data_IF_307181867631
#
_entry.id   IF_307181867631
#
_cell.length_a   1.000
_cell.length_b   1.000
_cell.length_c   1.000
_cell.angle_alpha   90.00
_cell.angle_beta   90.00
_cell.angle_gamma   90.00
#
_symmetry.space_group_name_H-M   'P 1'
#
loop_
_entity.id
_entity.type
_entity.pdbx_description
1 polymer ?
#
# COMPACT_ATOMS: atom_id res chain seq x y z
N UNK A 1 -5.90 19.54 1.84
CA UNK A 1 -7.34 18.47 2.70
C UNK A 1 -6.70 17.21 3.52
N UNK A 2 -6.83 17.44 4.60
CA UNK A 2 -6.40 16.23 5.27
C UNK A 2 -7.67 15.26 4.92
N UNK A 3 -7.17 13.77 4.81
CA UNK A 3 -8.60 12.63 4.67
C UNK A 3 -8.70 12.28 6.16
N UNK A 4 -10.07 12.30 5.98
CA UNK A 4 -10.79 11.82 7.18
C UNK A 4 -10.57 10.96 8.07
N UNK A 5 -10.02 11.10 9.54
CA UNK A 5 -9.43 9.77 10.48
C UNK A 5 -10.33 8.30 9.90
N UNK A 6 -11.52 8.27 9.74
CA UNK A 6 -12.08 7.01 9.30
C UNK A 6 -11.54 6.14 7.96
N UNK A 7 -11.63 7.40 6.89
CA UNK A 7 -10.57 7.28 5.82
C UNK A 7 -9.31 6.70 5.76
N UNK A 8 -8.40 6.74 6.52
CA UNK A 8 -7.45 6.53 7.26
C UNK A 8 -7.75 5.31 7.96
N UNK A 9 -8.22 5.14 9.03
CA UNK A 9 -8.53 3.79 9.53
C UNK A 9 -9.01 2.29 8.43
N UNK A 10 -9.43 3.05 7.64
CA UNK A 10 -10.02 2.01 6.17
C UNK A 10 -9.22 1.72 5.62
N UNK A 11 -7.99 2.52 5.25
CA UNK A 11 -7.07 2.77 4.41
C UNK A 11 -6.03 1.29 5.03
N UNK A 12 -5.91 2.09 6.37
CA UNK A 12 -5.06 0.66 7.99
C UNK A 12 -5.33 -0.37 7.54
N UNK A 13 -7.01 -0.57 7.70
CA UNK A 13 -6.84 -1.94 7.50
C UNK A 13 -7.02 -2.76 6.12
N UNK A 14 -7.17 -2.20 5.26
CA UNK A 14 -7.10 -2.94 3.56
C UNK A 14 -5.28 -3.03 3.18
N UNK A 15 -4.51 -2.28 3.85
CA UNK A 15 -3.02 -2.13 3.65
C UNK A 15 -2.60 -3.25 4.58
N UNK A 16 -3.05 -3.41 5.98
CA UNK A 16 -2.58 -4.35 6.35
C UNK A 16 -2.94 -5.87 5.92
N UNK A 17 -4.56 -6.40 5.27
CA UNK A 17 -4.77 -7.06 4.59
C UNK A 17 -4.05 -7.72 2.89
N UNK A 18 -3.99 -6.36 2.54
CA UNK A 18 -2.33 -6.92 1.41
C UNK A 18 -1.44 -7.14 1.73
N UNK A 19 -0.89 -6.66 2.93
CA UNK A 19 0.56 -7.11 3.87
C UNK A 19 0.29 -8.75 4.21
N UNK A 20 -0.56 -9.06 5.00
CA UNK A 20 -0.88 -10.88 5.40
C UNK A 20 -1.34 -11.42 4.10
N UNK A 21 -1.36 -10.91 2.84
CA UNK A 21 -1.74 -11.53 1.95
C UNK A 21 -0.57 -12.12 1.42
N UNK A 22 -0.02 -11.16 1.03
CA UNK A 22 1.71 -11.02 0.26
C UNK A 22 2.49 -12.08 1.02
N UNK A 23 2.05 -12.42 2.25
CA UNK A 23 3.16 -13.20 3.57
C UNK A 23 2.69 -14.54 3.11
N UNK A 24 1.24 -14.38 3.19
CA UNK A 24 0.40 -16.07 2.78
C UNK A 24 1.48 -16.39 1.79
N UNK A 25 1.01 -15.74 0.62
CA UNK A 25 1.53 -15.67 -0.72
C UNK A 25 3.13 -16.46 -1.07
N UNK A 26 3.93 -15.65 -0.11
CA UNK A 26 5.74 -15.82 0.13
C UNK A 26 5.47 -17.38 0.98
N UNK A 27 4.76 -17.78 2.28
CA UNK A 27 4.83 -18.79 2.80
C UNK A 27 4.38 -20.02 2.01
N UNK A 28 3.21 -19.79 0.99
CA UNK A 28 2.87 -20.78 -0.44
C UNK A 28 4.06 -20.97 -1.17
N UNK A 29 4.45 -20.15 -1.85
CA UNK A 29 5.71 -20.14 -2.33
C UNK A 29 6.57 -20.66 -2.20
N UNK A 30 7.34 -20.55 -1.11
CA UNK A 30 8.20 -21.34 -0.54
C UNK A 30 8.19 -23.04 -0.02
N UNK A 31 7.38 -22.84 -0.07
CA UNK A 31 6.42 -24.22 0.45
C UNK A 31 6.36 -25.26 -0.75
N UNK A 32 6.12 -24.42 -1.76
CA UNK A 32 6.46 -25.22 -3.39
C UNK A 32 7.60 -24.95 -4.15
N UNK A 33 8.75 -24.42 -3.61
CA UNK A 33 10.18 -23.87 -4.04
C UNK A 33 9.72 -23.17 -5.11
N UNK A 34 8.66 -22.66 -5.46
CA UNK A 34 8.44 -21.29 -6.28
C UNK A 34 9.31 -20.18 -6.17
N UNK A 35 9.79 -19.37 -7.45
CA UNK A 35 10.85 -18.51 -7.39
C UNK A 35 9.42 -17.15 -7.56
N UNK A 36 9.18 -16.03 -6.38
CA UNK A 36 8.29 -15.31 -6.05
C UNK A 36 9.15 -14.16 -7.33
N UNK A 37 8.03 -13.37 -8.37
CA UNK A 37 8.77 -12.64 -9.28
C UNK A 37 9.25 -11.07 -8.35
N UNK A 38 9.96 -10.43 -9.11
CA UNK A 38 10.64 -9.71 -8.62
C UNK A 38 9.26 -8.16 -8.01
N UNK A 39 9.11 -7.58 -7.28
CA UNK A 39 8.32 -6.70 -6.44
C UNK A 39 8.37 -5.33 -6.03
N UNK A 40 8.05 -4.49 -6.37
CA UNK A 40 8.64 -3.14 -5.95
C UNK A 40 7.58 -2.23 -5.68
N UNK A 41 7.89 -1.18 -5.06
CA UNK A 41 6.86 -0.26 -4.99
C UNK A 41 6.24 0.46 -5.72
N UNK A 42 6.19 0.80 -6.52
CA UNK A 42 4.75 0.63 -7.91
C UNK A 42 4.05 -0.23 -7.75
N UNK A 43 4.32 -1.29 -7.98
CA UNK A 43 3.34 -2.42 -7.84
C UNK A 43 2.39 -2.33 -6.64
N UNK A 44 2.94 -2.33 -5.27
CA UNK A 44 2.42 -1.89 -4.08
C UNK A 44 1.38 -0.80 -4.05
N UNK A 45 1.96 0.31 -4.56
CA UNK A 45 0.81 1.37 -5.10
C UNK A 45 -0.44 1.08 -5.55
N UNK A 46 0.00 0.38 -7.01
CA UNK A 46 -1.23 -0.49 -7.92
C UNK A 46 -1.76 -1.00 -7.33
N UNK A 47 -1.70 -1.94 -6.25
CA UNK A 47 -2.02 -3.09 -5.75
C UNK A 47 -3.46 -1.80 -4.66
N UNK A 48 -2.93 -1.05 -4.15
CA UNK A 48 -3.20 -0.26 -3.16
C UNK A 48 -4.61 0.62 -3.71
N UNK A 49 -4.02 0.90 -5.16
CA UNK A 49 -5.42 1.35 -5.93
C UNK A 49 -6.33 0.58 -6.80
N UNK A 50 -6.35 -0.58 -6.98
CA UNK A 50 -6.70 -1.65 -7.68
C UNK A 50 -7.76 -2.11 -6.14
N UNK A 51 -7.28 -2.28 -5.22
CA UNK A 51 -8.10 -2.98 -3.80
C UNK A 51 -9.24 -1.77 -3.66
N UNK A 52 -8.85 -0.53 -3.58
CA UNK A 52 -9.56 0.72 -3.38
C UNK A 52 -10.87 0.69 -4.45
N UNK A 53 -10.52 0.52 -5.55
CA UNK A 53 -11.41 0.63 -7.18
C UNK A 53 -12.71 -0.85 -6.57
N UNK A 54 -11.97 -2.06 -6.41
CA UNK A 54 -13.03 -3.09 -6.33
C UNK A 54 -13.77 -2.81 -4.93
N UNK A 55 -13.52 -2.12 -3.82
CA UNK A 55 -14.09 -1.88 -2.60
C UNK A 55 -15.57 -0.52 -3.26
N UNK A 56 -14.90 0.01 -4.09
CA UNK A 56 -16.23 1.57 -4.61
C UNK A 56 -17.16 0.86 -5.37
N UNK A 57 -16.36 -0.33 -6.16
CA UNK A 57 -17.66 -0.76 -6.76
C UNK A 57 -18.44 -2.00 -6.04
N UNK A 58 -18.08 -2.37 -4.91
CA UNK A 58 -18.22 -3.24 -3.94
C UNK A 58 -19.52 -2.80 -3.07
N UNK A 59 -18.61 -1.84 -2.43
CA UNK A 59 -18.96 -1.26 -1.00
C UNK A 59 -19.72 0.11 -1.39
N UNK A 60 -18.98 0.87 -2.21
CA UNK A 60 -19.61 2.10 -2.12
C UNK A 60 -19.41 3.21 -1.00
N UNK A 61 -19.95 4.01 -1.41
CA UNK A 61 -19.78 5.47 -0.53
C UNK A 61 -20.61 4.90 0.60
N UNK A 62 -21.30 3.21 1.05
CA UNK A 62 -21.29 2.95 2.60
C UNK A 62 -20.82 3.00 3.15
N UNK A 63 -19.58 2.92 2.85
CA UNK A 63 -18.22 3.02 3.48
C UNK A 63 -17.26 4.33 3.13
N UNK A 64 -18.00 5.09 3.13
CA UNK A 64 -17.41 6.20 2.79
C UNK A 64 -16.25 6.99 1.61
N UNK A 65 -15.91 5.46 0.57
CA UNK A 65 -15.62 5.83 -0.44
C UNK A 65 -16.29 6.51 -1.68
N UNK A 66 -15.34 7.23 -2.72
CA UNK A 66 -16.28 7.79 -3.57
C UNK A 66 -15.33 7.97 -4.60
N UNK A 67 -15.86 8.46 -5.77
CA UNK A 67 -14.73 8.38 -6.84
C UNK A 67 -13.58 9.72 -7.16
N UNK A 68 -14.15 10.43 -6.03
CA UNK A 68 -13.36 11.68 -5.90
C UNK A 68 -12.11 10.90 -5.21
N UNK A 69 -12.59 10.67 -3.65
CA UNK A 69 -11.21 9.75 -3.06
C UNK A 69 -10.30 9.08 -3.73
N UNK A 70 -11.15 7.94 -4.49
CA UNK A 70 -10.17 7.41 -5.38
C UNK A 70 -9.15 8.13 -6.15
N UNK A 71 -9.47 9.24 -7.13
CA UNK A 71 -8.92 9.91 -7.83
C UNK A 71 -8.01 10.77 -7.34
N UNK A 72 -8.40 11.45 -5.37
CA UNK A 72 -7.13 12.14 -4.86
C UNK A 72 -6.30 10.94 -4.58
N UNK A 73 -6.51 9.83 -4.20
CA UNK A 73 -5.54 8.69 -3.63
C UNK A 73 -4.85 8.18 -4.91
N UNK A 74 -5.09 8.32 -5.81
CA UNK A 74 -4.15 8.16 -7.35
C UNK A 74 -3.54 9.58 -7.10
N UNK A 75 -3.52 10.75 -7.32
CA UNK A 75 -2.78 11.75 -7.08
C UNK A 75 -1.47 11.53 -5.69
N UNK A 76 -2.49 11.60 -5.08
CA UNK A 76 -1.19 11.40 -3.86
C UNK A 76 -0.34 10.20 -3.60
N UNK A 77 -0.80 9.42 -4.47
CA UNK A 77 0.57 7.82 -4.54
C UNK A 77 1.22 8.39 -5.84
N UNK A 78 0.89 9.07 -6.87
CA UNK A 78 1.78 9.51 -8.12
C UNK A 78 2.61 10.10 -7.36
N UNK A 79 2.60 11.42 -7.05
CA UNK A 79 3.09 12.68 -6.08
C UNK A 79 3.97 12.12 -5.10
N UNK A 80 3.73 11.12 -4.70
CA UNK A 80 4.39 10.45 -3.36
C UNK A 80 5.31 9.43 -3.71
N UNK A 81 5.15 8.50 -4.86
CA UNK A 81 5.80 7.78 -5.41
C UNK A 81 7.64 7.83 -5.71
N UNK A 82 8.03 8.49 -6.05
CA UNK A 82 9.56 9.32 -6.06
C UNK A 82 10.14 8.99 -4.35
N UNK A 83 9.44 9.73 -3.49
CA UNK A 83 9.65 9.93 -2.07
C UNK A 83 9.75 8.29 -1.53
N UNK A 84 8.49 8.03 -1.84
CA UNK A 84 8.06 5.96 -1.21
C UNK A 84 9.48 5.38 -1.74
N UNK A 85 9.70 5.23 -2.88
CA UNK A 85 10.68 4.74 -3.31
C UNK A 85 12.22 4.81 -2.94
N UNK A 86 12.32 6.36 -2.74
CA UNK A 86 13.73 6.60 -2.26
C UNK A 86 13.46 6.18 -0.73
N UNK A 87 13.10 6.12 0.18
CA UNK A 87 12.77 5.63 1.74
C UNK A 87 12.33 3.74 1.62
N UNK A 88 11.56 3.33 0.97
CA UNK A 88 11.58 2.09 0.87
C UNK A 88 13.13 1.35 0.77
N UNK A 89 13.62 2.24 -0.44
CA UNK A 89 14.81 1.49 -0.46
C UNK A 89 15.81 1.78 0.82
N UNK A 90 15.98 3.08 1.02
CA UNK A 90 16.48 3.00 2.15
C UNK A 90 16.31 1.97 3.36
N UNK A 91 15.01 2.39 3.85
CA UNK A 91 14.47 1.23 4.72
C UNK A 91 15.05 -0.59 4.58
N UNK A 92 15.06 -0.52 3.52
CA UNK A 92 15.02 -1.95 2.64
C UNK A 92 16.76 -2.23 3.41
N UNK A 93 17.77 -1.22 2.69
CA UNK A 93 18.88 -1.71 3.09
C UNK A 93 19.76 -1.01 3.95
N UNK A 94 18.85 -0.86 5.14
CA UNK A 94 19.57 0.10 6.29
C UNK A 94 19.27 -1.34 7.30
N UNK A 95 18.38 -2.35 7.17
CA UNK A 95 17.76 -3.32 7.98
C UNK A 95 17.91 -4.46 7.34
N UNK A 96 18.93 -5.25 8.17
CA UNK A 96 19.35 -6.82 7.82
C UNK A 96 17.79 -7.87 7.74
N UNK A 97 17.54 -8.34 6.35
CA UNK A 97 16.27 -8.95 6.29
C UNK A 97 16.18 -9.04 4.40
N UNK A 98 15.35 -10.09 4.53
CA UNK A 98 14.85 -10.53 2.77
C UNK A 98 14.25 -9.36 2.40
N UNK A 99 14.38 -9.39 1.36
CA UNK A 99 13.64 -8.21 0.33
C UNK A 99 12.52 -9.25 -0.37
N UNK A 100 11.33 -9.01 0.75
CA UNK A 100 10.17 -9.65 -0.10
C UNK A 100 9.09 -9.09 -0.43
N UNK A 101 8.23 -10.03 -1.43
CA UNK A 101 6.77 -8.71 -1.54
C UNK A 101 5.96 -7.92 0.09
N UNK A 102 5.74 -8.79 0.96
CA UNK A 102 5.59 -8.59 1.86
C UNK A 102 5.93 -7.59 3.11
N UNK A 103 7.09 -7.25 2.97
CA UNK A 103 8.32 -6.52 3.49
C UNK A 103 7.92 -5.48 2.41
N UNK A 104 8.13 -5.11 1.48
CA UNK A 104 8.16 -4.10 0.39
C UNK A 104 6.30 -3.29 0.65
N UNK A 105 6.01 -4.15 0.42
CA UNK A 105 4.27 -3.85 0.88
C UNK A 105 4.08 -2.80 1.72
N UNK A 106 4.75 -3.58 3.54
CA UNK A 106 4.85 -2.85 4.29
C UNK A 106 5.46 -1.73 4.55
N UNK A 107 6.51 -1.60 3.87
CA UNK A 107 7.23 -0.70 3.94
C UNK A 107 7.10 0.86 3.31
N UNK A 108 6.12 -0.25 2.03
CA UNK A 108 5.38 1.38 1.05
C UNK A 108 3.73 2.14 1.83
N UNK A 109 3.20 0.86 2.26
CA UNK A 109 2.03 1.72 2.86
C UNK A 109 2.36 2.03 3.93
N UNK A 110 3.04 1.94 5.10
CA UNK A 110 3.82 3.10 6.41
C UNK A 110 4.29 4.11 5.72
N UNK A 111 5.00 4.05 5.03
CA UNK A 111 5.78 5.55 4.19
C UNK A 111 4.41 6.17 3.83
N UNK A 112 3.47 5.56 2.67
CA UNK A 112 2.11 6.32 2.33
C UNK A 112 1.59 6.84 3.32
N UNK A 113 0.83 6.20 4.75
CA UNK A 113 0.34 6.43 5.32
C UNK A 113 1.07 7.85 6.30
N UNK A 114 2.36 7.72 6.48
CA UNK A 114 3.54 9.04 6.87
C UNK A 114 3.26 10.06 5.95
N UNK A 115 3.05 9.96 4.99
CA UNK A 115 2.98 11.12 4.00
C UNK A 115 1.45 12.07 3.92
N UNK A 116 0.73 10.99 3.84
CA UNK A 116 -1.04 11.23 3.94
C UNK A 116 -1.42 12.26 5.24
N UNK A 117 -0.67 11.39 6.83
CA UNK A 117 -0.51 11.88 7.73
C UNK A 117 0.64 13.78 8.11
N UNK A 118 1.56 13.77 6.86
CA UNK A 118 2.22 15.27 6.95
C UNK A 118 1.41 16.17 6.18
N UNK A 119 0.63 15.71 5.40
CA UNK A 119 -0.02 16.81 4.31
C UNK A 119 -0.53 18.03 5.95
N UNK A 120 -0.33 19.24 6.04
CA UNK A 120 -1.06 20.05 6.75
C UNK A 120 -2.37 20.89 6.04
N UNK A 121 -3.58 21.17 6.45
CA UNK A 121 -4.64 21.66 6.33
C UNK A 121 -4.63 22.81 5.26
#
# INVERSE_FOLDING_TARGET
MALPGRIIGLLKEYMHDLVEQARQEEIQARTFGLKMPAYGVEEALSDLLAILDDRLESEGVQVGLSAELLHEMWMYCDQAAGSIKETVWLKQNLEDGPHSKARTRSLTYQTLIEYLDREPE
#
